data_IF_021023364223
#
_entry.id   IF_021023364223
#
_cell.length_a   1.000
_cell.length_b   1.000
_cell.length_c   1.000
_cell.angle_alpha   90.00
_cell.angle_beta   90.00
_cell.angle_gamma   90.00
#
_symmetry.space_group_name_H-M   'P 1'
#
loop_
_entity.id
_entity.type
_entity.pdbx_description
1 polymer ?
#
# COMPACT_ATOMS: atom_id res chain seq x y z
N UNK A 1 136.36 -8.46 -104.43
CA UNK A 1 135.22 -7.79 -103.25
C UNK A 1 134.70 -9.10 -102.16
N UNK A 2 135.52 -9.07 -101.37
CA UNK A 2 135.71 -8.00 -99.77
C UNK A 2 134.20 -8.39 -98.82
N UNK A 3 134.47 -9.08 -98.06
CA UNK A 3 133.93 -8.89 -96.25
C UNK A 3 134.64 -9.25 -95.56
N UNK A 4 134.92 -8.16 -95.02
CA UNK A 4 135.60 -8.61 -93.31
C UNK A 4 134.95 -9.38 -92.24
N UNK A 5 135.74 -9.94 -91.11
CA UNK A 5 134.94 -10.93 -90.43
C UNK A 5 134.79 -10.68 -89.79
N UNK A 6 134.53 -9.31 -88.59
CA UNK A 6 134.32 -8.52 -88.07
C UNK A 6 132.57 -7.69 -88.33
N UNK A 7 132.54 -8.03 -89.37
CA UNK A 7 131.17 -7.52 -89.98
C UNK A 7 130.22 -8.24 -89.72
N UNK A 8 130.30 -9.39 -89.99
CA UNK A 8 129.58 -10.57 -89.88
C UNK A 8 129.41 -11.25 -88.34
N UNK A 9 130.51 -10.73 -87.38
CA UNK A 9 130.03 -11.47 -86.01
C UNK A 9 128.72 -10.25 -85.15
N UNK A 10 129.49 -8.99 -85.56
CA UNK A 10 127.71 -8.00 -85.55
C UNK A 10 127.34 -8.22 -86.06
N UNK A 11 126.67 -8.80 -87.36
CA UNK A 11 125.46 -9.15 -87.51
C UNK A 11 124.97 -9.78 -87.02
N UNK A 12 125.62 -11.25 -86.70
CA UNK A 12 125.35 -12.34 -85.73
C UNK A 12 124.39 -12.01 -84.71
N UNK A 13 125.18 -10.84 -83.83
CA UNK A 13 125.05 -10.82 -82.32
C UNK A 13 123.76 -9.61 -82.35
N UNK A 14 123.45 -8.83 -83.63
CA UNK A 14 122.36 -8.17 -83.84
C UNK A 14 120.58 -8.93 -84.20
N UNK A 15 121.71 -9.83 -84.70
CA UNK A 15 120.42 -11.00 -85.25
C UNK A 15 119.70 -11.95 -83.91
N UNK A 16 120.77 -12.32 -83.30
CA UNK A 16 120.87 -12.53 -81.69
C UNK A 16 119.56 -12.13 -81.14
N UNK A 17 120.17 -10.99 -80.44
CA UNK A 17 119.29 -9.45 -79.87
C UNK A 17 118.17 -9.30 -80.38
N UNK A 18 117.93 -9.40 -81.84
CA UNK A 18 116.71 -8.81 -82.36
C UNK A 18 115.29 -10.56 -82.16
N UNK A 19 116.01 -11.45 -82.49
CA UNK A 19 115.66 -12.68 -82.06
C UNK A 19 114.91 -12.87 -80.52
N UNK A 20 116.60 -12.56 -79.35
CA UNK A 20 115.92 -12.27 -77.99
C UNK A 20 114.78 -11.21 -77.70
N UNK A 21 114.80 -10.16 -78.45
CA UNK A 21 113.98 -9.03 -78.12
C UNK A 21 112.57 -9.60 -78.34
N UNK A 22 112.50 -10.03 -79.64
CA UNK A 22 111.00 -10.60 -80.27
C UNK A 22 110.66 -11.70 -79.46
N UNK A 23 111.17 -12.57 -78.71
CA UNK A 23 110.93 -13.85 -77.99
C UNK A 23 110.61 -12.97 -76.43
N UNK A 24 110.91 -12.10 -76.08
CA UNK A 24 110.95 -11.16 -74.89
C UNK A 24 109.61 -10.70 -75.40
N UNK A 25 109.11 -9.88 -76.30
CA UNK A 25 108.16 -8.94 -76.57
C UNK A 25 106.88 -10.29 -76.91
N UNK A 26 107.08 -11.23 -77.71
CA UNK A 26 106.09 -12.28 -77.70
C UNK A 26 105.58 -12.45 -76.37
N UNK A 27 106.28 -13.15 -75.75
CA UNK A 27 106.24 -13.53 -74.06
C UNK A 27 105.66 -12.75 -73.32
N UNK A 28 105.79 -11.31 -73.42
CA UNK A 28 105.36 -10.44 -72.65
C UNK A 28 103.89 -10.19 -73.07
N UNK A 29 103.44 -10.12 -74.31
CA UNK A 29 102.47 -9.93 -75.49
C UNK A 29 101.70 -11.00 -74.82
N UNK A 30 101.92 -12.30 -74.97
CA UNK A 30 101.42 -13.77 -74.63
C UNK A 30 100.95 -13.89 -73.04
N UNK A 31 101.96 -13.37 -71.85
CA UNK A 31 101.86 -12.74 -70.92
C UNK A 31 100.64 -11.97 -70.46
N UNK A 32 100.42 -10.58 -71.11
CA UNK A 32 99.44 -9.62 -71.25
C UNK A 32 98.11 -9.94 -71.53
N UNK A 33 98.31 -11.34 -72.74
CA UNK A 33 97.46 -11.25 -73.68
C UNK A 33 96.54 -12.37 -72.64
N UNK A 34 97.26 -13.48 -71.59
CA UNK A 34 96.97 -14.40 -70.63
C UNK A 34 96.18 -13.92 -69.30
N UNK A 35 96.94 -12.80 -68.83
CA UNK A 35 96.34 -11.60 -67.93
C UNK A 35 95.17 -11.46 -67.98
N UNK A 36 95.25 -10.48 -69.18
CA UNK A 36 93.54 -10.08 -69.61
C UNK A 36 92.44 -11.15 -69.84
N UNK A 37 92.89 -12.22 -69.94
CA UNK A 37 92.07 -13.44 -70.60
C UNK A 37 91.66 -14.35 -69.09
N UNK A 38 92.27 -14.10 -67.95
CA UNK A 38 92.47 -14.57 -66.81
C UNK A 38 91.73 -13.48 -66.21
N UNK A 39 92.10 -12.27 -66.47
CA UNK A 39 90.82 -11.27 -65.70
C UNK A 39 89.96 -11.10 -66.13
N UNK A 40 89.25 -11.38 -67.77
CA UNK A 40 87.46 -11.34 -67.94
C UNK A 40 87.50 -13.25 -67.95
N UNK A 41 87.84 -14.12 -67.48
CA UNK A 41 86.75 -15.52 -66.76
C UNK A 41 86.75 -14.83 -65.34
N UNK A 42 88.28 -14.12 -63.95
CA UNK A 42 87.75 -13.89 -63.24
C UNK A 42 86.44 -13.07 -62.94
N UNK A 43 86.45 -12.36 -63.73
CA UNK A 43 85.10 -11.02 -63.76
C UNK A 43 83.68 -11.58 -64.28
N UNK A 44 84.17 -12.76 -65.43
CA UNK A 44 82.88 -13.61 -65.04
C UNK A 44 82.78 -14.45 -64.89
N UNK A 45 83.30 -15.34 -63.62
CA UNK A 45 83.32 -16.32 -62.66
C UNK A 45 82.48 -15.17 -61.33
N UNK A 46 83.17 -13.91 -60.98
CA UNK A 46 82.39 -13.13 -60.26
C UNK A 46 81.63 -12.24 -60.53
N UNK A 47 80.84 -12.16 -61.57
CA UNK A 47 79.57 -11.72 -62.21
C UNK A 47 78.38 -12.71 -61.72
N UNK A 48 78.83 -13.75 -62.40
CA UNK A 48 77.90 -15.45 -62.20
C UNK A 48 78.10 -15.70 -60.84
N UNK A 49 78.87 -15.69 -59.96
CA UNK A 49 78.58 -15.87 -58.06
C UNK A 49 77.69 -14.86 -57.80
N UNK A 50 78.63 -13.48 -58.07
CA UNK A 50 77.03 -12.48 -57.69
C UNK A 50 75.85 -12.60 -58.20
N UNK A 51 75.18 -12.93 -59.14
CA UNK A 51 74.21 -13.44 -59.68
C UNK A 51 73.25 -14.69 -59.08
N UNK A 52 74.12 -15.61 -58.76
CA UNK A 52 73.81 -16.92 -57.87
C UNK A 52 73.51 -16.22 -56.34
N UNK A 53 73.83 -15.13 -55.58
CA UNK A 53 74.04 -15.02 -54.40
C UNK A 53 72.49 -13.60 -54.45
N UNK A 54 72.51 -13.13 -55.40
CA UNK A 54 71.23 -12.22 -55.95
C UNK A 54 70.02 -13.10 -55.98
N UNK A 55 69.99 -14.44 -56.79
CA UNK A 55 68.81 -15.35 -57.06
C UNK A 55 68.90 -15.95 -56.19
N UNK A 56 69.89 -16.42 -55.12
CA UNK A 56 69.56 -17.12 -53.64
C UNK A 56 68.60 -16.08 -52.52
N UNK A 57 69.14 -15.27 -52.53
CA UNK A 57 68.83 -13.58 -51.68
C UNK A 57 67.75 -13.45 -51.99
N UNK A 58 67.06 -13.71 -53.51
CA UNK A 58 66.01 -13.20 -53.79
C UNK A 58 65.06 -13.95 -53.87
N UNK A 59 65.11 -15.54 -54.09
CA UNK A 59 64.27 -16.35 -53.53
C UNK A 59 63.99 -16.81 -51.81
N UNK A 60 65.43 -16.86 -50.48
CA UNK A 60 64.82 -16.22 -49.53
C UNK A 60 63.46 -14.89 -49.53
N UNK A 61 64.16 -13.61 -49.91
CA UNK A 61 63.00 -12.99 -49.54
C UNK A 61 61.93 -12.89 -50.02
N UNK A 62 61.37 -14.07 -51.18
CA UNK A 62 60.15 -13.87 -51.64
C UNK A 62 59.63 -15.34 -50.97
N UNK A 63 59.92 -16.33 -50.69
CA UNK A 63 59.43 -16.91 -49.60
C UNK A 63 58.62 -16.38 -47.91
N UNK A 64 59.71 -15.28 -47.76
CA UNK A 64 59.79 -14.71 -46.49
C UNK A 64 58.70 -13.84 -46.55
N UNK A 65 58.59 -13.35 -47.53
CA UNK A 65 57.22 -12.31 -48.09
C UNK A 65 56.10 -13.41 -47.99
N UNK A 66 56.11 -14.29 -48.71
CA UNK A 66 54.80 -15.45 -48.60
C UNK A 66 54.12 -15.60 -47.75
N UNK A 67 55.65 -16.19 -46.20
CA UNK A 67 55.16 -16.54 -45.38
C UNK A 67 54.55 -15.47 -44.30
N UNK A 68 54.97 -14.18 -44.22
CA UNK A 68 54.49 -12.82 -43.43
C UNK A 68 52.88 -12.91 -44.40
N UNK A 69 52.86 -12.89 -45.56
CA UNK A 69 51.13 -12.89 -46.21
C UNK A 69 49.89 -14.05 -45.98
N UNK A 70 50.76 -14.79 -45.67
CA UNK A 70 50.04 -16.08 -44.85
C UNK A 70 49.84 -15.94 -43.24
N UNK A 71 50.96 -15.58 -42.41
CA UNK A 71 50.41 -14.92 -41.36
C UNK A 71 49.84 -14.11 -40.78
N UNK A 72 49.64 -12.72 -42.02
CA UNK A 72 49.10 -11.84 -41.93
C UNK A 72 47.48 -12.33 -42.67
N UNK A 73 47.23 -13.12 -43.25
CA UNK A 73 46.08 -14.02 -43.46
C UNK A 73 45.50 -14.11 -42.33
N UNK A 74 46.43 -15.31 -41.65
CA UNK A 74 45.97 -15.82 -40.41
C UNK A 74 45.60 -14.70 -39.28
N UNK A 75 46.44 -13.65 -39.45
CA UNK A 75 45.87 -12.98 -38.11
C UNK A 75 44.80 -12.06 -38.45
N UNK A 76 44.34 -11.63 -39.24
CA UNK A 76 43.68 -11.06 -39.94
C UNK A 76 42.12 -12.10 -39.73
N UNK A 77 41.67 -13.61 -40.10
CA UNK A 77 41.03 -14.33 -39.53
C UNK A 77 40.85 -14.75 -38.26
N UNK A 78 42.02 -14.36 -38.02
CA UNK A 78 41.51 -14.51 -36.17
C UNK A 78 41.15 -13.64 -35.29
N UNK A 79 41.43 -12.07 -36.01
CA UNK A 79 40.43 -11.09 -35.54
C UNK A 79 39.20 -10.59 -35.89
N UNK A 80 38.85 -11.31 -37.18
CA UNK A 80 37.53 -11.86 -37.59
C UNK A 80 37.05 -12.77 -36.37
N UNK A 81 37.41 -13.51 -36.15
CA UNK A 81 36.55 -14.68 -35.22
C UNK A 81 36.61 -14.12 -33.93
N UNK A 82 37.89 -12.97 -33.12
CA UNK A 82 37.39 -12.80 -32.27
C UNK A 82 36.35 -11.50 -32.11
N UNK A 83 36.55 -10.62 -33.29
CA UNK A 83 35.10 -9.75 -32.87
C UNK A 83 33.84 -10.01 -33.31
N UNK A 84 33.82 -11.56 -34.22
CA UNK A 84 32.67 -12.37 -34.22
C UNK A 84 32.00 -12.86 -32.61
N UNK A 85 32.61 -13.68 -31.82
CA UNK A 85 32.77 -14.24 -30.58
C UNK A 85 32.63 -12.98 -29.43
N UNK A 86 33.03 -11.87 -29.77
CA UNK A 86 32.88 -10.53 -28.93
C UNK A 86 31.35 -10.13 -29.21
N UNK A 87 30.98 -9.80 -30.30
CA UNK A 87 29.89 -9.53 -30.78
C UNK A 87 28.56 -10.34 -30.02
N UNK A 88 28.91 -11.76 -30.20
CA UNK A 88 28.03 -12.80 -29.41
C UNK A 88 27.77 -12.49 -28.16
N UNK A 89 28.93 -12.45 -27.91
CA UNK A 89 29.02 -12.48 -26.41
C UNK A 89 28.39 -11.26 -25.73
N UNK A 90 28.03 -9.56 -26.12
CA UNK A 90 27.75 -8.80 -25.93
C UNK A 90 25.95 -8.89 -26.29
N UNK A 91 26.00 -9.55 -27.58
CA UNK A 91 24.30 -10.06 -27.43
C UNK A 91 23.73 -11.16 -26.29
N UNK A 92 24.34 -12.08 -26.21
CA UNK A 92 24.17 -12.84 -24.78
C UNK A 92 23.97 -12.19 -23.62
N UNK A 93 24.91 -11.07 -23.37
CA UNK A 93 24.52 -9.94 -22.02
C UNK A 93 23.75 -9.37 -22.08
N UNK A 94 22.77 -9.00 -23.07
CA UNK A 94 21.83 -7.98 -23.21
C UNK A 94 20.76 -8.93 -22.75
N UNK A 95 20.66 -10.07 -23.86
CA UNK A 95 19.89 -11.20 -23.98
C UNK A 95 19.42 -11.33 -22.04
N UNK A 96 20.19 -11.81 -21.53
CA UNK A 96 20.17 -12.06 -19.78
C UNK A 96 20.31 -10.95 -19.17
N UNK A 97 20.51 -10.11 -19.36
CA UNK A 97 20.27 -8.44 -18.71
C UNK A 97 18.41 -8.48 -18.82
N UNK A 98 17.66 -8.83 -19.94
CA UNK A 98 16.66 -8.78 -20.30
C UNK A 98 15.91 -9.86 -19.41
N UNK A 99 16.59 -10.92 -19.72
CA UNK A 99 15.58 -12.31 -18.85
C UNK A 99 15.49 -11.95 -17.74
N UNK A 100 16.64 -11.06 -16.64
CA UNK A 100 16.62 -10.94 -15.50
C UNK A 100 15.76 -9.54 -15.11
N UNK A 101 15.56 -8.75 -15.92
CA UNK A 101 14.44 -7.71 -15.52
C UNK A 101 13.02 -8.00 -15.34
N UNK A 102 12.73 -8.83 -16.62
CA UNK A 102 11.57 -10.09 -16.95
C UNK A 102 11.68 -10.61 -15.38
N UNK A 103 12.21 -11.50 -14.95
CA UNK A 103 11.67 -12.44 -13.92
C UNK A 103 11.69 -11.63 -12.44
N UNK A 104 12.85 -10.36 -12.94
CA UNK A 104 12.62 -9.22 -11.46
C UNK A 104 10.81 -8.69 -11.66
N UNK A 105 10.12 -8.79 -12.60
CA UNK A 105 9.14 -7.62 -12.70
C UNK A 105 8.01 -9.31 -12.41
N UNK A 106 8.39 -10.67 -12.87
CA UNK A 106 7.51 -11.31 -12.71
C UNK A 106 7.43 -12.12 -10.54
N UNK A 107 8.29 -11.47 -10.09
CA UNK A 107 8.59 -12.22 -8.89
C UNK A 107 8.17 -10.96 -7.91
N UNK A 108 7.89 -9.83 -8.41
CA UNK A 108 7.38 -8.62 -7.68
C UNK A 108 5.76 -8.83 -7.81
N UNK A 109 5.24 -8.92 -8.91
CA UNK A 109 3.94 -9.50 -9.37
C UNK A 109 3.58 -10.56 -8.26
N UNK A 110 4.33 -11.59 -8.44
CA UNK A 110 4.58 -13.01 -7.53
C UNK A 110 4.31 -12.70 -6.00
N UNK A 111 4.95 -12.10 -5.68
CA UNK A 111 4.69 -11.34 -4.17
C UNK A 111 3.34 -10.57 -3.92
N UNK A 112 2.77 -10.16 -4.86
CA UNK A 112 1.76 -9.56 -4.63
C UNK A 112 0.55 -9.96 -4.08
N UNK A 113 0.62 -11.74 -4.76
CA UNK A 113 -0.63 -12.59 -4.75
C UNK A 113 -1.09 -12.83 -3.35
N UNK A 114 -0.09 -13.31 -2.86
CA UNK A 114 -0.49 -13.70 -1.62
C UNK A 114 -1.27 -12.30 -0.83
N UNK A 115 -0.40 -11.44 -0.93
CA UNK A 115 -1.55 -10.26 0.17
C UNK A 115 -3.07 -9.90 -0.85
N UNK A 116 -2.98 -9.66 -2.14
CA UNK A 116 -4.33 -9.57 -2.91
C UNK A 116 -5.46 -10.71 -2.48
N UNK A 117 -4.98 -12.77 -1.89
CA UNK A 117 -5.61 -13.39 -1.62
C UNK A 117 -5.96 -13.37 -0.16
N UNK A 118 -5.08 -12.84 0.91
CA UNK A 118 -5.32 -12.55 2.26
C UNK A 118 -6.16 -11.68 1.95
N UNK A 119 -6.66 -10.51 1.04
CA UNK A 119 -7.50 -9.29 1.32
C UNK A 119 -9.13 -9.91 0.76
N UNK A 120 -8.53 -10.60 -0.44
CA UNK A 120 -9.92 -11.52 -0.44
C UNK A 120 -10.17 -12.31 0.37
N UNK A 121 -9.78 -12.89 1.06
CA UNK A 121 -10.45 -14.03 2.10
C UNK A 121 -10.59 -13.15 3.41
N UNK A 122 -10.00 -12.05 3.73
CA UNK A 122 -10.80 -11.09 4.95
C UNK A 122 -12.39 -10.78 4.21
N UNK A 123 -12.05 -10.17 3.21
CA UNK A 123 -13.46 -9.71 2.35
C UNK A 123 -14.55 -10.26 2.57
N UNK A 124 -14.08 -11.90 1.81
CA UNK A 124 -15.21 -12.72 2.16
C UNK A 124 -15.69 -12.76 3.05
N UNK A 125 -14.69 -13.37 4.80
CA UNK A 125 -15.26 -13.56 5.96
C UNK A 125 -15.70 -12.02 6.51
N UNK A 126 -16.13 -10.96 6.11
CA UNK A 126 -16.58 -9.75 6.47
C UNK A 126 -17.73 -9.97 5.77
N UNK A 127 -18.10 -10.42 4.67
CA UNK A 127 -19.30 -10.65 3.93
C UNK A 127 -20.09 -11.42 4.87
N UNK A 128 -19.54 -13.02 4.97
CA UNK A 128 -20.07 -13.95 5.37
C UNK A 128 -20.97 -13.22 7.22
N UNK A 129 -19.95 -12.52 7.56
CA UNK A 129 -19.98 -11.88 8.96
C UNK A 129 -21.52 -11.06 8.92
N UNK A 130 -21.44 -10.40 8.16
CA UNK A 130 -22.23 -9.12 7.50
C UNK A 130 -23.77 -9.88 7.05
N UNK A 131 -23.60 -10.92 5.91
CA UNK A 131 -24.90 -11.79 6.02
C UNK A 131 -25.39 -12.59 7.03
N UNK A 132 -24.38 -13.19 8.26
CA UNK A 132 -25.09 -14.10 9.53
C UNK A 132 -25.98 -12.57 10.12
N UNK A 133 -25.41 -11.58 10.57
CA UNK A 133 -26.23 -10.07 10.85
C UNK A 133 -27.58 -9.81 10.34
N UNK A 134 -27.01 -10.00 9.20
CA UNK A 134 -28.62 -9.63 8.55
C UNK A 134 -29.73 -10.73 8.90
N UNK A 135 -28.84 -12.07 8.44
CA UNK A 135 -30.29 -12.90 8.55
C UNK A 135 -30.92 -12.87 10.14
N UNK A 136 -29.95 -12.82 10.99
CA UNK A 136 -30.15 -12.74 12.44
C UNK A 136 -31.41 -11.47 12.61
N UNK A 137 -30.82 -10.44 11.92
CA UNK A 137 -31.72 -9.22 12.17
C UNK A 137 -33.28 -9.24 11.88
N UNK A 138 -33.35 -9.94 10.47
CA UNK A 138 -34.18 -10.08 9.72
C UNK A 138 -35.49 -11.11 10.70
N UNK A 139 -34.72 -11.95 11.28
CA UNK A 139 -35.54 -13.12 12.32
C UNK A 139 -35.91 -12.56 13.68
N UNK A 140 -35.43 -11.67 13.89
CA UNK A 140 -35.69 -10.46 15.13
C UNK A 140 -36.59 -10.09 14.37
N UNK A 141 -36.71 -8.98 13.58
CA UNK A 141 -37.78 -8.17 13.08
C UNK A 141 -38.93 -9.26 12.43
N UNK A 142 -38.84 -10.01 12.18
CA UNK A 142 -40.19 -11.11 11.93
C UNK A 142 -40.60 -11.61 13.28
N UNK A 143 -39.79 -11.91 14.36
CA UNK A 143 -40.61 -12.04 15.46
C UNK A 143 -41.13 -11.19 16.11
N UNK A 144 -40.67 -10.09 16.09
CA UNK A 144 -41.41 -8.48 16.79
C UNK A 144 -42.23 -7.95 16.09
N UNK A 145 -42.40 -8.37 14.59
CA UNK A 145 -43.88 -8.10 14.05
C UNK A 145 -44.84 -8.81 14.31
N UNK A 146 -44.64 -10.55 14.24
CA UNK A 146 -45.57 -11.40 14.64
C UNK A 146 -46.08 -10.78 16.43
N UNK A 147 -45.18 -10.50 17.05
CA UNK A 147 -45.40 -10.37 18.69
C UNK A 147 -46.51 -9.09 18.73
N UNK A 148 -46.16 -7.94 17.59
CA UNK A 148 -46.82 -7.02 17.71
C UNK A 148 -48.23 -7.09 17.26
N UNK A 149 -48.72 -8.02 16.39
CA UNK A 149 -49.60 -8.53 15.50
C UNK A 149 -50.38 -9.34 16.54
N UNK A 150 -49.80 -9.99 17.05
CA UNK A 150 -50.61 -10.80 18.24
C UNK A 150 -51.26 -9.75 19.34
N UNK A 151 -50.23 -8.55 19.96
CA UNK A 151 -50.73 -7.58 21.07
C UNK A 151 -51.83 -6.80 20.26
N UNK A 152 -51.85 -6.29 18.96
CA UNK A 152 -52.51 -5.67 18.40
C UNK A 152 -54.40 -6.29 18.48
N UNK A 153 -54.46 -7.65 17.84
CA UNK A 153 -55.41 -8.79 17.90
C UNK A 153 -55.87 -8.85 19.09
N UNK A 154 -55.37 -9.26 20.45
CA UNK A 154 -55.45 -9.29 21.42
C UNK A 154 -56.49 -8.31 22.27
N UNK A 155 -55.87 -7.05 21.76
CA UNK A 155 -56.00 -5.46 21.84
C UNK A 155 -57.50 -5.46 21.47
N UNK A 156 -57.47 -5.99 20.33
CA UNK A 156 -58.72 -5.32 19.53
C UNK A 156 -60.39 -6.69 20.44
N UNK A 157 -59.88 -7.76 20.11
CA UNK A 157 -60.72 -8.53 21.16
C UNK A 157 -60.66 -8.17 22.24
N UNK A 158 -60.76 -7.55 23.06
CA UNK A 158 -60.59 -6.87 24.44
C UNK A 158 -61.43 -5.89 24.07
N UNK A 159 -61.27 -4.77 23.55
CA UNK A 159 -61.95 -3.37 23.30
C UNK A 159 -63.45 -4.21 22.96
N UNK A 160 -63.66 -5.28 21.72
CA UNK A 160 -64.83 -6.02 21.37
C UNK A 160 -66.00 -6.13 22.11
N UNK A 161 -65.12 -7.21 23.42
CA UNK A 161 -65.68 -8.03 24.70
C UNK A 161 -65.48 -6.29 25.70
N UNK A 162 -65.41 -5.78 25.90
CA UNK A 162 -65.41 -4.43 26.38
C UNK A 162 -67.08 -3.44 25.90
N UNK A 163 -67.09 -3.59 24.70
CA UNK A 163 -68.15 -2.97 23.89
C UNK A 163 -69.03 -4.04 24.24
N UNK A 164 -69.45 -4.63 23.69
CA UNK A 164 -70.36 -6.21 24.00
C UNK A 164 -71.08 -6.27 25.58
N UNK A 165 -70.03 -5.61 26.55
CA UNK A 165 -69.92 -5.76 27.93
C UNK A 165 -71.08 -4.81 27.75
N UNK A 166 -70.23 -3.45 27.76
CA UNK A 166 -71.24 -2.25 27.73
C UNK A 166 -72.81 -2.13 27.42
N UNK A 167 -72.96 -2.58 25.88
CA UNK A 167 -74.04 -2.90 25.98
C UNK A 167 -74.81 -3.48 26.53
N UNK A 168 -74.60 -5.31 26.95
CA UNK A 168 -75.59 -6.02 27.51
C UNK A 168 -75.52 -4.97 28.92
N UNK A 169 -74.91 -4.68 29.81
CA UNK A 169 -75.45 -3.89 30.97
C UNK A 169 -75.88 -3.11 30.56
N UNK A 170 -75.92 -2.03 29.24
CA UNK A 170 -77.11 -1.09 28.99
C UNK A 170 -78.29 -1.87 29.07
N UNK A 171 -78.52 -2.67 28.34
CA UNK A 171 -79.70 -3.52 28.39
C UNK A 171 -80.37 -3.91 29.28
N UNK A 172 -79.44 -4.31 30.08
CA UNK A 172 -79.80 -5.07 31.39
C UNK A 172 -80.40 -3.61 32.23
N UNK A 173 -79.61 -2.94 32.09
CA UNK A 173 -80.36 -1.28 33.09
C UNK A 173 -81.51 -0.92 33.01
N UNK A 174 -81.51 -0.88 31.06
CA UNK A 174 -82.62 -0.51 31.01
C UNK A 174 -84.31 -1.55 31.01
N UNK A 175 -84.00 -2.91 31.08
CA UNK A 175 -84.64 -3.89 31.56
C UNK A 175 -84.70 -3.71 33.12
N UNK A 176 -84.59 -3.29 33.99
CA UNK A 176 -84.39 -3.50 35.41
C UNK A 176 -84.95 -1.83 35.75
N UNK A 177 -84.49 -0.84 34.37
CA UNK A 177 -85.36 0.59 35.16
C UNK A 177 -87.21 0.15 34.66
N UNK A 178 -87.35 -0.43 33.33
CA UNK A 178 -88.55 -1.03 33.15
C UNK A 178 -89.48 -1.58 34.10
N UNK A 179 -88.62 -2.71 34.38
CA UNK A 179 -89.02 -3.93 35.13
C UNK A 179 -89.44 -3.27 37.09
N UNK A 180 -88.46 -2.20 37.39
CA UNK A 180 -88.88 -1.47 38.54
C UNK A 180 -89.83 -0.51 38.30
N UNK A 181 -89.77 0.97 37.52
CA UNK A 181 -90.62 1.33 36.79
C UNK A 181 -92.40 0.85 36.71
N UNK A 182 -92.53 -0.11 36.39
CA UNK A 182 -93.62 -1.25 35.84
C UNK A 182 -94.19 -1.84 37.49
N UNK A 183 -93.21 -2.67 38.31
CA UNK A 183 -93.35 -3.20 39.53
C UNK A 183 -93.56 -1.56 40.93
N UNK A 184 -93.18 -0.49 40.43
CA UNK A 184 -92.93 0.41 41.21
C UNK A 184 -94.78 1.30 41.24
N UNK A 185 -94.94 1.34 39.68
CA UNK A 185 -96.12 2.24 38.87
C UNK A 185 -97.46 0.91 39.26
N UNK A 186 -96.99 0.03 39.97
CA UNK A 186 -98.37 -0.95 40.45
C UNK A 186 -98.37 -0.83 41.99
N UNK A 187 -97.30 -0.67 42.47
CA UNK A 187 -97.16 -0.25 43.89
C UNK A 187 -97.37 1.11 44.36
N UNK A 188 -97.29 2.13 43.23
CA UNK A 188 -97.07 3.59 43.81
C UNK A 188 -98.74 4.09 44.10
N UNK A 189 -99.77 3.25 43.56
CA UNK A 189 -101.29 3.16 44.15
C UNK A 189 -101.54 2.80 45.24
N UNK A 190 -100.53 2.18 46.02
CA UNK A 190 -100.60 1.24 47.19
C UNK A 190 -100.05 1.95 48.27
N UNK A 191 -98.91 2.11 48.16
CA UNK A 191 -98.08 3.11 49.94
C UNK A 191 -97.05 3.86 49.70
N UNK A 192 -97.53 5.21 50.54
CA UNK A 192 -96.58 6.33 50.49
C UNK A 192 -95.73 6.23 50.91
N UNK A 193 -94.74 7.33 50.40
CA UNK A 193 -93.15 8.11 50.95
C UNK A 193 -92.61 7.48 51.89
N UNK A 194 -92.58 6.70 52.59
CA UNK A 194 -91.43 6.05 53.26
C UNK A 194 -90.84 4.55 53.00
N UNK A 195 -91.09 4.21 52.05
CA UNK A 195 -90.23 2.85 51.56
C UNK A 195 -89.27 3.70 50.45
N UNK A 196 -89.02 4.95 50.24
CA UNK A 196 -88.40 5.35 48.82
C UNK A 196 -86.88 5.58 49.30
N UNK A 197 -86.89 5.74 50.68
CA UNK A 197 -85.40 6.05 51.42
C UNK A 197 -84.68 4.95 51.51
N UNK A 198 -85.26 3.99 52.49
CA UNK A 198 -84.48 2.75 52.29
C UNK A 198 -84.05 2.24 51.20
N UNK A 199 -84.85 1.89 49.95
CA UNK A 199 -84.56 1.49 48.64
C UNK A 199 -83.63 2.29 47.60
N UNK A 200 -83.61 3.60 48.04
CA UNK A 200 -82.63 4.57 47.20
C UNK A 200 -81.41 4.71 47.73
N UNK A 201 -80.77 4.19 49.09
CA UNK A 201 -80.63 4.58 49.74
C UNK A 201 -78.63 3.86 49.07
N UNK A 202 -79.05 2.31 49.03
CA UNK A 202 -78.21 1.21 48.18
C UNK A 202 -77.63 1.75 47.03
N UNK A 203 -78.63 2.45 45.66
CA UNK A 203 -78.22 2.82 45.01
C UNK A 203 -77.51 4.48 44.68
N UNK A 204 -77.69 4.71 45.32
CA UNK A 204 -77.31 6.49 46.07
C UNK A 204 -75.81 6.10 46.62
N UNK A 205 -75.54 5.52 47.10
CA UNK A 205 -74.64 4.88 47.99
C UNK A 205 -73.37 4.32 46.54
N UNK A 206 -74.10 3.21 46.02
CA UNK A 206 -73.26 2.81 44.97
C UNK A 206 -73.19 3.66 43.85
N UNK A 207 -73.97 4.76 43.38
CA UNK A 207 -73.90 5.97 42.18
C UNK A 207 -72.48 7.01 43.28
N UNK A 208 -72.77 6.99 43.98
CA UNK A 208 -71.76 7.54 44.66
C UNK A 208 -69.79 7.43 44.54
N UNK A 209 -70.37 5.96 45.26
CA UNK A 209 -69.01 5.32 44.65
C UNK A 209 -68.56 5.04 43.49
N UNK A 210 -69.30 4.77 42.75
CA UNK A 210 -69.33 4.34 40.96
C UNK A 210 -68.69 6.43 40.45
N UNK A 211 -69.20 7.05 40.81
CA UNK A 211 -68.88 8.34 40.65
C UNK A 211 -67.42 8.77 41.12
N UNK A 212 -67.35 8.44 42.47
CA UNK A 212 -65.60 8.69 42.67
C UNK A 212 -64.85 7.86 42.69
N UNK A 213 -64.60 6.87 41.86
CA UNK A 213 -64.21 5.48 41.28
C UNK A 213 -63.73 6.12 39.80
N UNK A 214 -64.94 6.84 39.30
CA UNK A 214 -64.72 7.58 37.70
C UNK A 214 -63.90 8.83 37.69
N UNK A 215 -63.85 9.67 38.77
CA UNK A 215 -63.25 10.91 39.14
C UNK A 215 -62.14 10.48 39.36
N UNK A 216 -61.57 9.68 40.31
CA UNK A 216 -60.40 9.20 40.68
C UNK A 216 -59.93 8.59 39.63
N UNK A 217 -60.35 7.94 38.58
CA UNK A 217 -59.36 7.09 37.59
C UNK A 217 -59.25 8.46 36.27
N UNK A 218 -59.96 9.26 36.20
CA UNK A 218 -59.82 10.51 35.35
C UNK A 218 -58.97 11.52 35.92
N UNK A 219 -59.13 11.35 37.33
CA UNK A 219 -58.20 12.20 37.70
C UNK A 219 -56.19 11.87 37.67
N UNK A 220 -56.62 10.05 37.90
CA UNK A 220 -54.99 9.59 37.87
C UNK A 220 -54.10 9.51 36.28
N UNK A 221 -55.46 9.23 35.74
CA UNK A 221 -55.14 9.42 33.80
C UNK A 221 -54.67 11.19 33.46
N UNK A 222 -55.50 11.82 34.22
CA UNK A 222 -54.81 13.15 33.67
C UNK A 222 -53.35 13.42 34.30
N UNK A 223 -53.34 13.09 35.62
CA UNK A 223 -51.89 13.36 36.28
C UNK A 223 -50.59 12.12 35.70
N UNK A 224 -51.10 11.06 35.05
CA UNK A 224 -50.11 10.69 34.18
C UNK A 224 -49.77 10.88 32.81
N UNK A 225 -50.43 11.59 31.92
CA UNK A 225 -50.53 12.44 30.98
C UNK A 225 -49.83 13.34 31.41
N UNK A 226 -50.05 14.14 32.39
CA UNK A 226 -49.00 15.35 32.84
C UNK A 226 -47.98 15.03 32.89
N UNK A 227 -47.40 13.93 33.78
CA UNK A 227 -46.09 13.82 34.26
C UNK A 227 -45.83 12.89 32.68
N UNK A 228 -46.01 12.19 32.05
CA UNK A 228 -45.58 11.66 30.74
C UNK A 228 -45.31 12.89 29.68
N UNK A 229 -45.85 14.33 29.90
CA UNK A 229 -45.91 15.57 28.64
C UNK A 229 -44.59 15.96 29.51
N UNK A 230 -44.79 16.11 30.85
CA UNK A 230 -43.41 16.65 31.41
C UNK A 230 -42.15 15.77 31.35
N UNK A 231 -42.06 14.57 30.97
CA UNK A 231 -41.34 13.87 30.60
C UNK A 231 -40.64 13.73 29.39
N UNK A 232 -41.51 14.13 28.66
CA UNK A 232 -41.68 14.18 26.99
C UNK A 232 -40.55 15.71 26.57
N UNK A 233 -41.02 16.74 27.44
CA UNK A 233 -40.68 17.62 27.35
C UNK A 233 -38.61 18.24 28.07
N UNK A 234 -39.13 17.70 28.81
CA UNK A 234 -37.75 17.34 29.85
C UNK A 234 -36.49 16.47 28.94
N UNK A 235 -37.09 15.61 28.28
CA UNK A 235 -36.26 14.73 26.83
C UNK A 235 -35.80 15.48 25.90
N UNK A 236 -36.77 16.88 25.10
CA UNK A 236 -36.62 17.16 24.37
C UNK A 236 -35.56 18.61 24.43
N UNK A 237 -35.98 19.09 26.05
CA UNK A 237 -34.67 19.78 26.37
C UNK A 237 -33.53 19.26 26.79
N UNK A 238 -33.50 18.11 26.92
CA UNK A 238 -32.18 17.67 27.75
C UNK A 238 -31.39 17.17 25.98
N UNK A 239 -32.20 16.89 24.75
CA UNK A 239 -31.38 16.91 23.33
C UNK A 239 -31.60 17.64 23.01
N UNK A 240 -32.18 18.87 22.99
CA UNK A 240 -31.75 20.31 22.51
C UNK A 240 -30.24 20.56 23.00
N UNK A 241 -30.35 20.61 24.43
CA UNK A 241 -28.82 21.25 25.28
C UNK A 241 -27.72 20.63 24.73
N UNK A 242 -28.29 18.78 24.68
CA UNK A 242 -26.61 18.08 23.96
C UNK A 242 -26.70 18.70 22.56
N UNK A 243 -27.22 18.91 22.05
CA UNK A 243 -26.99 19.14 20.35
C UNK A 243 -26.55 20.57 20.32
N UNK A 244 -26.25 21.13 21.37
CA UNK A 244 -25.98 22.66 21.77
C UNK A 244 -24.70 22.72 22.18
N UNK A 245 -24.81 21.23 23.05
CA UNK A 245 -22.91 21.11 23.99
C UNK A 245 -22.31 20.60 23.16
N UNK A 246 -22.40 19.72 21.65
CA UNK A 246 -22.06 19.10 20.92
C UNK A 246 -21.28 20.15 19.93
N UNK A 247 -22.04 20.84 19.84
CA UNK A 247 -21.83 22.02 19.00
C UNK A 247 -21.25 22.92 19.06
N UNK A 248 -21.30 23.73 20.45
CA UNK A 248 -20.61 24.19 21.14
C UNK A 248 -18.87 23.87 21.54
N UNK A 249 -18.47 22.32 21.69
CA UNK A 249 -17.66 21.78 21.84
C UNK A 249 -17.09 21.36 20.62
N UNK A 250 -17.56 21.50 19.23
CA UNK A 250 -17.11 21.42 18.15
C UNK A 250 -16.38 22.96 17.70
N UNK A 251 -17.02 23.57 17.87
CA UNK A 251 -16.92 25.29 17.96
C UNK A 251 -15.46 25.76 18.63
N UNK A 252 -15.22 25.10 20.08
CA UNK A 252 -14.25 25.20 20.89
C UNK A 252 -13.22 24.14 20.74
N UNK A 253 -13.27 23.15 20.26
CA UNK A 253 -12.00 22.70 19.30
C UNK A 253 -12.04 22.91 18.14
N UNK A 254 -12.62 24.02 17.27
CA UNK A 254 -12.10 24.55 15.84
C UNK A 254 -10.62 25.55 16.45
N UNK A 255 -11.05 26.08 17.56
CA UNK A 255 -10.40 27.21 17.90
C UNK A 255 -8.68 27.25 18.33
N UNK A 256 -8.78 26.14 19.24
CA UNK A 256 -7.20 25.51 19.94
C UNK A 256 -6.39 23.90 19.69
N UNK A 257 -5.38 24.39 18.85
CA UNK A 257 -5.00 22.52 18.28
C UNK A 257 -4.34 22.14 19.90
N UNK A 258 -4.10 22.96 20.88
CA UNK A 258 -4.03 22.41 22.26
C UNK A 258 -5.07 21.42 22.81
N UNK A 259 -6.59 22.49 22.91
CA UNK A 259 -8.34 21.75 22.78
C UNK A 259 -8.22 20.89 22.09
N UNK A 260 -7.92 20.70 21.15
CA UNK A 260 -8.43 19.34 20.36
C UNK A 260 -7.28 17.96 20.36
N UNK A 261 -5.91 18.42 21.26
CA UNK A 261 -4.86 17.37 21.43
C UNK A 261 -5.26 16.67 22.81
N UNK A 262 -5.77 18.10 23.89
CA UNK A 262 -6.92 17.44 24.99
C UNK A 262 -8.22 16.56 25.03
N UNK A 263 -8.95 16.74 24.38
CA UNK A 263 -10.15 16.26 23.66
C UNK A 263 -9.81 14.85 23.04
N UNK A 264 -8.39 14.25 22.21
CA UNK A 264 -8.41 13.27 21.99
C UNK A 264 -7.47 12.39 23.38
N UNK A 265 -6.72 12.97 23.60
CA UNK A 265 -6.81 12.28 24.90
C UNK A 265 -7.88 11.82 26.29
N UNK A 266 -8.91 12.55 26.67
CA UNK A 266 -9.86 12.45 27.37
C UNK A 266 -10.85 10.99 26.41
N UNK A 267 -10.72 11.24 25.27
CA UNK A 267 -11.18 9.82 24.12
C UNK A 267 -10.56 9.10 24.53
N UNK A 268 -9.57 8.52 24.43
CA UNK A 268 -8.50 7.54 24.77
C UNK A 268 -8.32 7.38 25.68
N UNK A 269 -8.39 7.73 27.17
CA UNK A 269 -8.47 7.48 28.22
C UNK A 269 -10.25 6.65 28.50
N UNK A 270 -11.15 7.31 27.98
CA UNK A 270 -12.53 6.83 27.82
C UNK A 270 -12.78 5.19 27.32
N UNK A 271 -12.16 5.11 26.21
CA UNK A 271 -12.10 4.10 25.41
C UNK A 271 -11.32 2.84 25.76
N UNK A 272 -10.25 2.89 26.81
CA UNK A 272 -9.18 2.21 27.89
C UNK A 272 -10.20 1.45 28.63
N UNK A 273 -10.76 2.61 29.35
CA UNK A 273 -11.88 2.40 30.49
C UNK A 273 -12.84 1.28 29.63
N UNK A 274 -13.50 1.42 28.73
CA UNK A 274 -14.95 1.06 28.18
C UNK A 274 -13.93 -0.69 28.04
N UNK A 275 -12.82 -0.23 27.64
CA UNK A 275 -11.97 -2.28 27.44
C UNK A 275 -12.07 -2.48 28.72
N UNK A 276 -11.93 -2.16 29.79
CA UNK A 276 -12.07 -2.61 30.93
C UNK A 276 -10.49 -2.52 31.80
N UNK A 277 -9.63 -1.36 31.29
CA UNK A 277 -8.02 -1.35 31.94
C UNK A 277 -8.63 -0.24 32.59
N UNK A 278 -7.97 -0.23 33.51
CA UNK A 278 -8.25 0.68 34.94
C UNK A 278 -6.82 1.55 35.38
N UNK A 279 -7.12 3.03 35.45
CA UNK A 279 -5.96 3.93 35.60
C UNK A 279 -5.14 3.93 36.57
N UNK A 280 -4.03 3.85 36.52
CA UNK A 280 -3.08 3.46 37.76
C UNK A 280 -2.44 2.34 38.19
N UNK A 281 -2.86 0.88 37.24
CA UNK A 281 -2.97 -0.46 37.60
C UNK A 281 -2.51 -0.83 36.07
N UNK A 282 -3.81 -1.28 34.93
CA UNK A 282 -3.56 -1.49 33.74
C UNK A 282 -2.88 -0.51 32.92
N UNK A 283 -3.27 0.80 32.98
CA UNK A 283 -2.29 1.81 31.84
C UNK A 283 -2.22 3.52 32.69
N UNK A 284 -1.25 4.13 32.37
CA UNK A 284 -0.76 5.27 33.29
C UNK A 284 -0.94 6.69 32.05
N UNK A 285 -1.19 7.76 32.67
CA UNK A 285 -1.78 8.95 31.14
C UNK A 285 -0.20 9.35 31.80
N UNK A 286 0.44 10.04 30.85
CA UNK A 286 1.73 10.98 30.53
C UNK A 286 2.78 10.76 31.74
N UNK A 287 3.15 9.62 31.39
CA UNK A 287 4.56 9.90 32.07
C UNK A 287 5.46 10.40 31.39
N UNK A 288 6.62 10.74 31.82
CA UNK A 288 7.03 11.73 32.11
C UNK A 288 8.44 10.73 31.79
N UNK A 289 8.95 10.15 30.48
CA UNK A 289 10.44 9.34 30.00
C UNK A 289 11.04 10.86 30.15
N UNK A 290 12.31 9.86 29.91
CA UNK A 290 13.84 11.00 29.43
C UNK A 290 14.49 10.17 28.70
N UNK A 291 14.89 10.15 27.32
CA UNK A 291 15.64 9.83 26.40
C UNK A 291 17.26 9.88 26.74
N UNK A 292 17.93 9.10 26.37
CA UNK A 292 19.78 9.18 26.38
C UNK A 292 20.17 10.26 26.33
N UNK A 293 19.48 11.16 24.96
CA UNK A 293 19.94 12.81 24.45
C UNK A 293 19.40 13.68 24.96
N UNK A 294 18.55 13.43 26.04
CA UNK A 294 18.36 14.61 26.96
C UNK A 294 16.46 15.09 26.84
N UNK A 295 16.14 14.73 25.23
CA UNK A 295 15.00 15.36 25.09
C UNK A 295 14.03 14.31 25.94
N UNK A 296 12.72 14.89 25.71
CA UNK A 296 11.84 14.68 26.39
C UNK A 296 10.80 13.60 25.46
N UNK A 297 10.33 12.37 26.04
CA UNK A 297 9.06 11.83 24.83
C UNK A 297 8.46 11.79 26.21
N UNK A 298 7.13 12.43 25.84
CA UNK A 298 5.79 12.08 26.75
C UNK A 298 4.74 11.61 25.49
N UNK A 299 4.92 10.46 25.87
CA UNK A 299 3.57 9.42 25.17
C UNK A 299 2.65 9.72 25.65
N UNK A 300 1.68 9.16 24.54
CA UNK A 300 -0.44 10.30 25.60
C UNK A 300 -0.62 9.21 26.50
N UNK A 301 -0.20 7.90 26.55
CA UNK A 301 -0.69 6.76 27.77
C UNK A 301 0.26 5.30 27.44
N UNK A 302 0.84 4.97 28.08
CA UNK A 302 1.47 3.60 28.60
C UNK A 302 0.45 2.25 29.21
N UNK A 303 0.62 0.96 28.33
CA UNK A 303 -0.42 0.47 29.03
C UNK A 303 0.91 -1.16 29.64
N UNK A 304 0.21 -1.61 30.82
CA UNK A 304 0.90 -2.43 31.15
C UNK A 304 0.67 -3.92 30.45
N UNK A 305 1.55 -4.94 30.42
CA UNK A 305 1.36 -6.11 29.94
C UNK A 305 1.83 -6.43 30.85
N UNK A 306 0.99 -8.12 30.82
CA UNK A 306 1.60 -8.83 32.27
C UNK A 306 3.09 -9.60 30.89
N UNK A 307 4.11 -9.99 32.24
CA UNK A 307 5.75 -10.28 31.92
C UNK A 307 6.30 -9.08 31.76
N UNK A 308 5.89 -8.25 32.38
CA UNK A 308 6.79 -6.87 32.63
C UNK A 308 7.14 -6.13 31.08
N UNK A 309 5.49 -6.23 30.43
CA UNK A 309 6.29 -5.41 28.78
C UNK A 309 5.04 -4.25 29.01
N UNK A 310 5.33 -3.53 27.98
CA UNK A 310 4.55 -2.20 28.38
C UNK A 310 4.15 -1.77 26.47
N UNK A 311 2.99 -1.08 26.35
CA UNK A 311 2.67 -0.90 24.78
C UNK A 311 2.72 0.70 25.10
N UNK A 312 2.89 1.36 24.35
CA UNK A 312 3.12 3.02 24.23
C UNK A 312 1.82 2.94 23.04
N UNK A 313 1.18 3.75 23.43
CA UNK A 313 -0.21 4.60 22.89
C UNK A 313 0.10 6.00 22.46
N UNK A 314 -0.13 6.28 21.11
CA UNK A 314 0.08 7.90 20.83
C UNK A 314 -1.41 7.91 19.82
N UNK A 315 -1.84 9.19 19.90
CA UNK A 315 -2.95 9.29 19.74
C UNK A 315 -3.05 10.75 18.89
N UNK A 316 -3.52 11.04 17.82
CA UNK A 316 -3.10 11.70 17.00
C UNK A 316 -4.64 12.80 16.46
N UNK A 317 -5.39 13.40 16.26
CA UNK A 317 -7.19 13.77 15.82
C UNK A 317 -6.62 14.59 15.09
N UNK A 318 -7.19 14.26 13.87
CA UNK A 318 -7.38 15.01 12.67
C UNK A 318 -8.63 15.42 12.07
N UNK A 319 -9.32 16.04 12.90
CA UNK A 319 -10.59 16.80 13.55
C UNK A 319 -10.59 17.66 12.11
N UNK A 320 -10.56 18.73 12.20
CA UNK A 320 -10.61 20.74 11.47
C UNK A 320 -10.68 19.86 9.70
N UNK A 321 -10.31 19.04 8.78
CA UNK A 321 -10.53 18.87 7.59
C UNK A 321 -11.31 17.39 7.65
N UNK A 322 -11.74 16.77 8.40
CA UNK A 322 -12.56 15.69 8.02
C UNK A 322 -13.92 16.70 8.56
N UNK A 323 -14.39 17.29 9.74
CA UNK A 323 -15.38 18.49 9.88
C UNK A 323 -15.54 19.43 8.70
N UNK A 324 -14.58 19.83 7.92
CA UNK A 324 -14.76 20.80 6.75
C UNK A 324 -15.06 19.31 5.66
N UNK A 325 -14.93 18.47 5.33
CA UNK A 325 -15.34 17.30 4.62
C UNK A 325 -17.03 17.32 5.15
N UNK A 326 -17.09 16.76 6.32
CA UNK A 326 -18.59 16.57 6.53
C UNK A 326 -19.69 17.61 6.27
N UNK A 327 -19.17 18.83 6.44
CA UNK A 327 -20.04 20.38 6.52
C UNK A 327 -19.70 20.91 5.13
N UNK A 328 -19.03 20.17 3.90
CA UNK A 328 -18.98 21.01 2.79
C UNK A 328 -19.85 20.83 2.36
N UNK A 329 -20.81 22.10 1.68
CA UNK A 329 -21.60 22.22 0.66
C UNK A 329 -21.37 22.03 -1.13
N UNK A 330 -20.78 22.21 -1.40
CA UNK A 330 -20.27 21.69 -1.92
C UNK A 330 -19.23 20.69 -3.18
N UNK A 331 -19.52 20.13 -3.58
CA UNK A 331 -18.17 18.95 -4.34
C UNK A 331 -17.46 19.09 -4.48
N UNK A 332 -16.67 20.42 -4.91
CA UNK A 332 -15.61 20.75 -4.75
C UNK A 332 -15.20 21.14 -3.47
N UNK A 333 -15.48 22.15 -2.65
CA UNK A 333 -15.05 21.87 -1.25
C UNK A 333 -14.76 20.67 -0.47
N UNK A 334 -15.57 19.46 -1.16
CA UNK A 334 -15.48 18.63 -0.03
C UNK A 334 -14.18 17.79 -0.53
N UNK A 335 -14.18 17.83 -2.29
CA UNK A 335 -13.02 17.13 -2.81
C UNK A 335 -11.69 17.84 -1.88
N UNK A 336 -11.54 19.16 -1.65
CA UNK A 336 -10.31 19.86 -0.94
C UNK A 336 -10.36 19.47 0.07
N UNK A 337 -11.28 19.59 0.67
CA UNK A 337 -11.44 19.39 2.33
C UNK A 337 -10.55 17.36 2.58
N UNK A 338 -11.57 16.54 1.89
CA UNK A 338 -11.22 15.16 1.59
C UNK A 338 -9.06 15.03 1.41
N UNK A 339 -9.12 15.64 0.58
CA UNK A 339 -7.32 15.85 0.17
C UNK A 339 -6.55 16.40 1.39
N UNK A 340 -7.01 17.30 2.06
CA UNK A 340 -6.39 18.11 3.05
C UNK A 340 -6.73 16.96 4.58
N UNK A 341 -7.36 16.44 4.64
CA UNK A 341 -7.54 15.36 5.99
C UNK A 341 -6.79 14.05 5.06
N UNK A 342 -6.23 13.54 4.28
CA UNK A 342 -5.63 12.72 3.99
C UNK A 342 -4.29 12.74 3.95
N UNK A 343 -3.64 13.96 3.44
CA UNK A 343 -2.30 14.59 4.01
C UNK A 343 -2.21 14.70 5.58
N UNK A 344 -2.99 15.36 6.17
CA UNK A 344 -2.86 15.69 7.57
C UNK A 344 -2.82 14.16 8.25
N UNK A 345 -3.81 13.18 8.01
CA UNK A 345 -3.53 11.34 8.74
C UNK A 345 -2.15 11.26 8.07
N UNK A 346 -1.58 11.24 7.14
CA UNK A 346 -0.08 10.44 6.36
C UNK A 346 1.16 11.73 7.44
N UNK A 347 0.54 12.81 7.35
CA UNK A 347 1.66 13.47 7.97
C UNK A 347 1.63 13.16 9.56
N UNK A 348 1.00 12.61 10.19
CA UNK A 348 0.51 12.26 11.62
C UNK A 348 1.14 10.89 11.70
N UNK A 349 0.84 9.80 10.59
CA UNK A 349 1.76 8.72 10.75
C UNK A 349 2.96 8.63 10.70
N UNK A 350 3.32 9.84 9.48
CA UNK A 350 4.87 10.19 9.23
C UNK A 350 5.25 10.65 10.67
N UNK A 351 5.00 11.38 11.25
CA UNK A 351 5.81 11.75 12.75
C UNK A 351 5.40 11.02 13.54
N UNK A 352 4.77 10.03 13.68
CA UNK A 352 4.86 8.86 14.27
C UNK A 352 5.39 7.81 14.25
N UNK A 353 5.74 7.15 13.17
CA UNK A 353 6.86 6.49 12.80
C UNK A 353 8.02 6.87 13.29
N UNK A 354 8.60 8.55 13.07
CA UNK A 354 9.77 9.02 12.79
C UNK A 354 9.99 9.31 14.57
N UNK A 355 9.02 9.06 15.47
CA UNK A 355 9.36 9.32 17.05
C UNK A 355 10.25 7.74 17.99
N UNK A 356 10.01 6.26 16.86
CA UNK A 356 11.11 5.52 17.48
C UNK A 356 10.76 5.28 18.70
N UNK A 357 9.02 5.36 19.31
CA UNK A 357 9.09 4.69 20.50
C UNK A 357 9.60 3.53 21.23
N UNK A 358 10.07 2.22 20.43
CA UNK A 358 10.99 1.37 20.57
C UNK A 358 12.52 1.73 21.56
N UNK A 359 12.72 3.36 21.09
CA UNK A 359 14.27 2.88 21.97
C UNK A 359 14.15 3.76 23.22
N UNK A 360 13.12 3.85 23.72
CA UNK A 360 12.66 4.40 24.92
C UNK A 360 13.67 3.66 26.46
N UNK A 361 14.31 3.90 26.81
CA UNK A 361 15.03 3.08 27.94
C UNK A 361 14.44 3.72 28.82
N UNK A 362 14.00 2.77 30.02
CA UNK A 362 13.39 2.94 31.32
C UNK A 362 12.21 2.15 31.59
N UNK A 363 11.56 1.69 30.15
CA UNK A 363 10.42 0.53 29.84
C UNK A 363 10.75 -0.91 29.60
#
# INVERSE_FOLDING_TARGET
MSLDPMTLLAAALLALAALCLGWLWGAARARREAIAQHEQIAAQARSQAQMEVQATANTHMATAQERVRGLEAECASLLAQLQHTRVQAEGWREALDIARDERAQLAERAARVPGLEAQWQEQAALTQTVRQQLADLQSQLAAQTMQLDAERRAAQEKLQLLGEARESLTHQFKSLANDILEEKGKRFAEQNQQSLGQLLDPLRARLQEFQGKVELFYDTEGKQRSALSQQVHQLMGLNQALSEDAKNLTQALKGSTKAQGNWGELILERVLELAGLRPGIEYDVQENHLRDDGTRAQPDVVIHLPENRHLVVDAKVSLIAYEEFANAETDLQRAAAQRRHIESVRQHIKGLAERNYQQLHGL
#
